data_IF_769193344669
#
_entry.id   IF_769193344669
#
_cell.length_a   1.000
_cell.length_b   1.000
_cell.length_c   1.000
_cell.angle_alpha   90.00
_cell.angle_beta   90.00
_cell.angle_gamma   90.00
#
_symmetry.space_group_name_H-M   'P 1'
#
loop_
_entity.id
_entity.type
_entity.pdbx_description
1 polymer ?
#
# COMPACT_ATOMS: atom_id res chain seq x y z
N UNK A 1 -5.85 6.65 6.20
CA UNK A 1 -6.67 7.03 4.20
C UNK A 1 -6.20 8.20 4.25
N UNK A 2 -6.55 9.38 5.01
CA UNK A 2 -6.71 10.83 5.19
C UNK A 2 -5.60 11.37 4.41
N UNK A 3 -4.44 10.69 5.52
CA UNK A 3 -2.94 10.90 4.73
C UNK A 3 -2.39 10.16 3.12
N UNK A 4 -2.77 9.63 3.31
CA UNK A 4 -2.79 8.65 1.65
C UNK A 4 -3.52 9.93 0.42
N UNK A 5 -4.75 9.81 0.82
CA UNK A 5 -5.59 10.81 0.06
C UNK A 5 -4.44 12.41 -0.72
N UNK A 6 -4.22 13.10 0.72
CA UNK A 6 -3.46 13.93 0.64
C UNK A 6 -2.19 14.01 -0.48
N UNK A 7 -1.27 12.74 0.07
CA UNK A 7 -0.03 12.55 -0.66
C UNK A 7 -0.68 12.35 -2.29
N UNK A 8 -1.67 11.35 -2.50
CA UNK A 8 -2.08 11.07 -4.00
C UNK A 8 -2.39 12.01 -5.01
N UNK A 9 -3.12 12.90 -4.17
CA UNK A 9 -3.44 14.30 -4.60
C UNK A 9 -2.65 15.43 -5.01
N UNK A 10 -1.36 15.62 -4.35
CA UNK A 10 -0.23 16.22 -4.38
C UNK A 10 0.31 15.71 -5.02
N UNK A 11 0.61 14.23 -5.48
CA UNK A 11 1.30 13.37 -6.58
C UNK A 11 0.44 13.57 -7.64
N UNK A 12 -0.56 13.64 -8.04
CA UNK A 12 -1.34 14.07 -9.10
C UNK A 12 -1.07 15.29 -9.75
N UNK A 13 -0.89 16.56 -8.60
CA UNK A 13 -0.69 17.78 -9.17
C UNK A 13 0.93 18.13 -9.56
N UNK A 14 1.69 17.41 -8.58
CA UNK A 14 3.00 17.32 -9.18
C UNK A 14 3.21 16.64 -10.32
N UNK A 15 2.66 15.76 -10.78
CA UNK A 15 2.67 15.04 -12.37
C UNK A 15 2.23 15.74 -13.57
N UNK A 16 1.27 16.21 -13.30
CA UNK A 16 0.15 17.18 -14.49
C UNK A 16 1.21 18.01 -14.82
N UNK A 17 2.22 18.91 -14.15
CA UNK A 17 3.04 19.91 -14.55
C UNK A 17 4.83 19.25 -15.13
N UNK A 18 4.57 17.64 -15.21
CA UNK A 18 5.82 17.17 -15.77
C UNK A 18 6.16 17.07 -17.38
N UNK A 19 7.21 16.64 -17.85
CA UNK A 19 7.27 16.75 -19.26
C UNK A 19 7.18 15.07 -19.74
N UNK A 20 6.37 14.87 -20.36
CA UNK A 20 5.97 13.55 -20.86
C UNK A 20 7.66 12.31 -20.43
N UNK A 21 8.88 12.85 -20.63
CA UNK A 21 9.68 11.85 -20.13
C UNK A 21 9.66 11.74 -18.26
N UNK A 22 9.80 13.07 -17.86
CA UNK A 22 10.02 13.12 -16.64
C UNK A 22 9.15 12.14 -16.07
N UNK A 23 7.23 12.42 -16.80
CA UNK A 23 6.04 11.63 -16.39
C UNK A 23 5.99 10.60 -16.43
N UNK A 24 6.82 9.87 -17.71
CA UNK A 24 7.32 8.30 -17.48
C UNK A 24 7.55 7.43 -16.90
N UNK A 25 8.72 8.34 -16.01
CA UNK A 25 9.83 7.74 -15.08
C UNK A 25 9.34 7.97 -13.63
N UNK A 26 7.69 8.55 -13.25
CA UNK A 26 7.65 8.86 -12.03
C UNK A 26 6.60 7.58 -11.49
N UNK A 27 7.12 7.50 -10.62
CA UNK A 27 5.86 6.32 -9.67
C UNK A 27 5.73 6.02 -8.65
N UNK A 28 4.30 5.99 -8.06
CA UNK A 28 3.93 6.22 -6.69
C UNK A 28 3.83 5.04 -6.01
N UNK A 29 4.72 4.98 -4.88
CA UNK A 29 4.74 3.27 -4.32
C UNK A 29 3.79 3.84 -2.98
N UNK A 30 2.91 2.75 -3.05
CA UNK A 30 1.69 2.94 -1.45
C UNK A 30 2.39 1.55 -1.18
N UNK A 31 3.24 1.59 0.06
CA UNK A 31 3.24 0.53 0.99
C UNK A 31 2.58 -0.08 2.13
N UNK A 32 2.02 -1.13 1.52
CA UNK A 32 0.69 -1.48 2.75
C UNK A 32 1.14 -2.74 3.46
N UNK A 33 0.17 -3.45 3.66
CA UNK A 33 0.30 -4.63 4.37
C UNK A 33 -0.51 -5.62 4.00
N UNK A 34 0.05 -7.09 4.49
CA UNK A 34 -1.07 -8.42 4.10
C UNK A 34 -2.17 -8.74 5.03
N UNK A 35 -2.17 -7.56 5.87
CA UNK A 35 -3.60 -7.83 6.87
C UNK A 35 -4.95 -7.12 6.23
N UNK A 36 -4.21 -6.68 5.03
CA UNK A 36 -6.08 -5.99 4.06
C UNK A 36 -6.32 -7.75 3.95
N UNK A 37 -5.62 -8.50 3.43
CA UNK A 37 -6.44 -9.48 3.28
C UNK A 37 -7.34 -10.50 4.28
N UNK A 38 -7.02 -10.29 5.08
CA UNK A 38 -7.43 -10.33 6.69
C UNK A 38 -6.62 -11.83 7.01
N UNK A 39 -7.72 -13.31 7.37
CA UNK A 39 -6.81 -14.05 7.95
C UNK A 39 -6.89 -15.68 7.47
N UNK A 40 -5.77 -15.85 7.25
CA UNK A 40 -5.48 -17.07 6.38
C UNK A 40 -6.02 -18.35 7.74
N UNK A 41 -6.80 -19.72 6.92
CA UNK A 41 -6.70 -20.77 7.69
C UNK A 41 -5.34 -21.61 7.83
N UNK A 42 -5.07 -22.68 8.59
CA UNK A 42 -4.04 -23.30 8.76
C UNK A 42 -2.97 -23.61 7.38
N UNK A 43 -3.56 -23.86 5.96
CA UNK A 43 -3.36 -24.01 5.32
C UNK A 43 -3.58 -23.09 3.93
N UNK A 44 -2.80 -22.94 3.09
CA UNK A 44 -3.05 -21.13 1.82
C UNK A 44 -1.83 -20.22 2.13
N UNK A 45 -2.33 -19.70 1.14
CA UNK A 45 -1.51 -18.39 0.78
C UNK A 45 -1.94 -17.28 0.23
N UNK A 46 -1.86 -16.10 0.82
CA UNK A 46 -2.44 -14.63 0.17
C UNK A 46 -1.10 -14.62 -1.37
N UNK A 47 -1.98 -14.22 -2.18
CA UNK A 47 -1.39 -13.75 -3.66
C UNK A 47 -1.78 -12.60 -3.97
N UNK A 48 -1.55 -11.83 -5.14
CA UNK A 48 -1.89 -10.98 -5.83
C UNK A 48 -3.34 -10.39 -6.20
N UNK A 49 -4.05 -11.71 -6.40
CA UNK A 49 -5.68 -11.71 -6.46
C UNK A 49 -6.52 -12.18 -5.56
N UNK A 50 -5.83 -12.29 -4.33
CA UNK A 50 -6.65 -13.01 -3.10
C UNK A 50 -7.65 -11.26 -2.84
N UNK A 51 -9.01 -11.68 -2.90
CA UNK A 51 -9.46 -9.89 -2.33
C UNK A 51 -9.24 -9.85 -0.95
N UNK A 52 -9.52 -8.12 -0.85
CA UNK A 52 -9.05 -7.75 0.25
C UNK A 52 -10.40 -8.00 1.55
N UNK A 53 -10.40 -8.32 2.61
CA UNK A 53 -10.35 -9.08 3.21
C UNK A 53 -10.34 -8.62 4.61
N UNK A 54 -10.36 -6.90 5.39
CA UNK A 54 -9.44 -6.35 6.24
C UNK A 54 -10.97 -7.02 7.67
N UNK A 55 -9.99 -7.93 8.68
CA UNK A 55 -10.66 -7.53 10.05
C UNK A 55 -10.35 -6.88 11.21
N UNK A 56 -9.69 -5.72 10.90
CA UNK A 56 -9.14 -4.71 12.21
C UNK A 56 -9.14 -3.25 11.74
N UNK A 57 -9.64 -2.25 12.46
CA UNK A 57 -9.47 -0.92 12.63
C UNK A 57 -8.30 -0.77 11.20
N UNK A 58 -7.43 -0.90 11.90
CA UNK A 58 -5.61 -0.71 10.88
C UNK A 58 -6.12 -1.41 9.76
N UNK A 59 -6.50 -2.91 9.44
CA UNK A 59 -6.24 -3.10 8.09
C UNK A 59 -7.15 -2.53 7.54
N UNK A 60 -8.14 -2.52 7.83
CA UNK A 60 -9.53 -1.49 6.99
C UNK A 60 -9.24 -0.04 6.56
N UNK A 61 -8.40 0.89 7.54
CA UNK A 61 -7.67 1.93 7.17
C UNK A 61 -6.61 1.67 6.17
N UNK A 62 -5.74 0.65 5.79
CA UNK A 62 -4.89 0.28 5.07
C UNK A 62 -5.41 -0.14 3.90
N UNK A 63 -6.59 -1.05 3.78
CA UNK A 63 -7.03 -1.17 2.63
C UNK A 63 -7.89 0.10 1.75
N UNK A 64 -8.48 0.96 2.86
CA UNK A 64 -9.21 1.89 2.23
C UNK A 64 -8.03 2.74 1.13
N UNK A 65 -6.72 2.98 2.02
CA UNK A 65 -5.82 3.63 1.38
C UNK A 65 -5.51 2.74 0.19
N UNK A 66 -4.79 1.59 0.39
CA UNK A 66 -5.13 0.83 -1.00
C UNK A 66 -5.96 1.39 -2.10
N UNK A 67 -7.23 0.95 -2.32
CA UNK A 67 -8.20 1.44 -2.78
C UNK A 67 -7.91 3.04 -3.17
N UNK A 68 -7.85 3.95 -2.44
CA UNK A 68 -7.58 5.46 -3.12
C UNK A 68 -6.37 5.42 -4.32
N UNK A 69 -5.57 4.89 -3.97
CA UNK A 69 -3.90 4.50 -4.58
C UNK A 69 -4.52 3.93 -5.91
N UNK A 70 -5.21 2.42 -6.09
CA UNK A 70 -5.82 2.33 -6.97
C UNK A 70 -7.07 2.76 -7.93
N UNK A 71 -7.76 3.79 -7.25
CA UNK A 71 -8.75 4.59 -7.83
C UNK A 71 -7.75 6.02 -8.73
N UNK A 72 -7.07 6.40 -8.21
CA UNK A 72 -5.98 7.54 -8.56
C UNK A 72 -5.54 6.74 -10.20
N UNK A 73 -5.02 5.57 -9.80
CA UNK A 73 -4.51 5.08 -10.93
C UNK A 73 -5.35 4.76 -12.69
N UNK A 74 -6.84 4.77 -12.10
CA UNK A 74 -7.71 4.14 -12.69
C UNK A 74 -8.60 5.58 -13.17
N UNK A 75 -8.35 6.17 -12.23
CA UNK A 75 -9.35 7.72 -13.05
C UNK A 75 -8.28 8.64 -13.29
N UNK A 76 -6.91 9.22 -13.16
CA UNK A 76 -6.33 10.07 -13.52
C UNK A 76 -5.05 9.36 -14.23
N UNK A 77 -4.79 8.30 -13.95
CA UNK A 77 -4.05 7.52 -15.10
C UNK A 77 -2.45 7.44 -14.09
N UNK A 78 -2.41 8.03 -12.52
CA UNK A 78 -1.06 7.96 -12.04
C UNK A 78 -0.53 6.25 -11.71
N UNK A 79 0.48 6.72 -12.22
CA UNK A 79 1.29 5.45 -11.95
C UNK A 79 1.81 4.88 -10.39
N UNK A 80 0.84 3.55 -10.12
CA UNK A 80 0.41 3.48 -8.55
C UNK A 80 1.43 1.87 -8.18
N UNK A 81 1.99 1.65 -7.72
CA UNK A 81 2.37 0.48 -7.14
C UNK A 81 2.00 0.12 -5.93
N UNK A 82 2.15 -1.33 -5.18
CA UNK A 82 1.15 -1.25 -3.85
C UNK A 82 1.78 -2.51 -3.77
N UNK A 83 2.71 -2.63 -2.64
CA UNK A 83 3.49 -3.70 -2.13
C UNK A 83 2.48 -4.19 -0.78
N UNK A 84 2.32 -5.21 -0.33
CA UNK A 84 2.08 -6.26 0.49
C UNK A 84 2.68 -6.89 1.73
N UNK A 85 3.48 -5.80 2.15
CA UNK A 85 4.72 -6.63 3.03
C UNK A 85 3.71 -7.09 4.33
N UNK A 86 4.17 -8.67 4.42
CA UNK A 86 4.50 -9.27 5.96
C UNK A 86 4.95 -8.14 6.66
N UNK A 87 5.34 -8.91 8.01
CA UNK A 87 5.95 -8.44 9.27
C UNK A 87 7.51 -7.93 8.79
N UNK A 88 8.01 -6.69 8.89
CA UNK A 88 9.18 -6.00 8.71
C UNK A 88 10.12 -5.90 9.90
N UNK A 89 11.50 -6.11 9.72
CA UNK A 89 12.54 -5.91 10.79
C UNK A 89 13.71 -5.44 10.55
N UNK A 90 14.25 -4.76 11.62
CA UNK A 90 15.86 -3.91 11.06
C UNK A 90 15.99 -3.76 12.09
N UNK A 91 17.33 -2.98 12.30
CA UNK A 91 18.16 -2.25 13.60
C UNK A 91 17.42 -1.48 14.43
N UNK A 92 17.44 -1.41 15.61
CA UNK A 92 16.74 -0.73 16.97
C UNK A 92 15.16 -0.74 16.71
N UNK A 93 14.34 -2.18 15.95
CA UNK A 93 12.97 -1.94 15.90
C UNK A 93 12.60 -2.74 17.11
N UNK A 94 11.56 -2.20 17.75
CA UNK A 94 11.07 -2.69 19.10
C UNK A 94 10.79 -3.87 18.88
N UNK A 95 10.79 -5.00 20.08
CA UNK A 95 10.86 -6.55 20.07
C UNK A 95 9.40 -6.90 20.47
N UNK A 96 8.38 -6.73 19.30
CA UNK A 96 7.02 -7.07 19.51
C UNK A 96 6.96 -8.32 18.38
N UNK A 97 8.06 -7.82 17.70
CA UNK A 97 7.63 -9.06 17.03
C UNK A 97 8.47 -9.98 16.66
N UNK A 98 8.00 -11.57 16.01
CA UNK A 98 8.97 -12.56 16.42
C UNK A 98 10.25 -12.20 15.65
N UNK A 99 10.92 -11.65 14.75
CA UNK A 99 12.05 -11.67 14.52
C UNK A 99 12.63 -10.85 15.57
N UNK A 100 12.29 -9.47 15.76
CA UNK A 100 13.17 -8.81 17.00
C UNK A 100 13.10 -9.47 18.07
N UNK A 101 12.24 -10.24 18.52
CA UNK A 101 12.17 -11.35 19.65
C UNK A 101 13.55 -12.34 19.96
N UNK A 102 13.65 -12.68 18.69
CA UNK A 102 14.27 -13.97 18.43
C UNK A 102 16.10 -13.70 19.11
#
# INVERSE_FOLDING_TARGET
VMGVLEMLDAARHYTAGLTETARAGFRFLQVSTDEVYGSLGPEGRFVETTPYAPNSPYAASKAGADHLASAFHATYGLPVLITNCSNNYGPYQFPEKLIPLM
#
